data_IF_135265978912
#
_entry.id   IF_135265978912
#
_cell.length_a   1.000
_cell.length_b   1.000
_cell.length_c   1.000
_cell.angle_alpha   90.00
_cell.angle_beta   90.00
_cell.angle_gamma   90.00
#
_symmetry.space_group_name_H-M   'P 1'
#
loop_
_entity.id
_entity.type
_entity.pdbx_description
1 polymer ?
#
# COMPACT_ATOMS: atom_id res chain seq x y z
N UNK A 1 7.19 -8.03 6.38
CA UNK A 1 6.98 -6.93 5.58
C UNK A 1 6.01 -5.83 5.39
N UNK A 2 6.20 -4.51 4.89
CA UNK A 2 5.04 -3.89 4.18
C UNK A 2 5.77 -3.52 3.14
N UNK A 3 4.80 -3.41 2.31
CA UNK A 3 5.06 -2.69 0.69
C UNK A 3 4.48 -1.78 0.41
N UNK A 4 4.68 -0.57 0.29
CA UNK A 4 4.15 0.30 0.14
C UNK A 4 4.36 1.47 -1.47
N UNK A 5 3.15 1.77 -1.83
CA UNK A 5 3.10 1.98 -3.15
C UNK A 5 2.26 3.55 -3.02
N UNK A 6 3.47 4.89 -2.71
CA UNK A 6 3.07 5.90 -1.55
C UNK A 6 2.06 6.59 -2.70
N UNK A 7 2.34 6.80 -4.15
CA UNK A 7 1.70 7.00 -5.14
C UNK A 7 1.57 8.65 -4.83
N UNK A 8 0.10 9.33 -5.33
CA UNK A 8 0.65 10.59 -5.12
C UNK A 8 1.12 11.74 -4.03
N UNK A 9 1.23 10.24 -2.67
CA UNK A 9 2.09 10.56 -1.55
C UNK A 9 3.35 10.62 -1.40
N UNK A 10 4.04 10.16 -2.58
CA UNK A 10 5.81 9.94 -2.66
C UNK A 10 6.65 10.79 -2.26
N UNK A 11 6.36 12.27 -1.91
CA UNK A 11 6.91 13.36 -1.09
C UNK A 11 6.89 12.58 0.74
N UNK A 12 5.95 11.85 0.83
CA UNK A 12 5.90 11.52 2.37
C UNK A 12 6.56 10.84 3.07
N UNK A 13 7.65 10.05 2.21
CA UNK A 13 7.90 8.97 2.83
C UNK A 13 8.75 8.58 3.89
N UNK A 14 9.12 9.82 4.79
CA UNK A 14 9.76 9.97 6.01
C UNK A 14 8.43 9.67 6.83
N UNK A 15 7.44 10.64 6.74
CA UNK A 15 6.39 9.90 7.87
C UNK A 15 6.17 8.21 8.10
N UNK A 16 5.98 7.97 6.77
CA UNK A 16 5.71 5.98 6.60
C UNK A 16 6.80 5.63 7.48
N UNK A 17 8.03 5.89 6.93
CA UNK A 17 9.14 5.11 7.85
C UNK A 17 9.35 5.55 8.91
N UNK A 18 8.78 6.66 9.72
CA UNK A 18 8.47 7.31 11.57
C UNK A 18 7.86 6.13 12.06
N UNK A 19 6.28 6.10 11.45
CA UNK A 19 5.35 5.81 12.02
C UNK A 19 5.40 3.76 12.17
N UNK A 20 6.51 3.52 10.79
CA UNK A 20 6.33 2.22 10.71
C UNK A 20 7.74 1.66 10.90
N UNK A 21 8.59 2.32 11.80
CA UNK A 21 9.98 2.07 12.18
C UNK A 21 10.29 0.96 12.36
N UNK A 22 9.18 0.14 13.39
CA UNK A 22 9.38 -1.12 13.78
C UNK A 22 9.66 -2.03 12.60
N UNK A 23 9.08 -1.80 11.40
CA UNK A 23 8.99 -3.05 10.07
C UNK A 23 9.37 -2.80 9.24
N UNK A 24 10.39 -4.23 8.46
CA UNK A 24 10.90 -3.87 7.18
C UNK A 24 9.48 -3.46 6.08
N UNK A 25 9.97 -1.81 5.55
CA UNK A 25 9.52 -1.50 4.63
C UNK A 25 10.05 -1.72 2.96
N UNK A 26 9.59 -1.90 2.00
CA UNK A 26 9.66 -1.63 0.75
C UNK A 26 9.05 -0.75 0.10
N UNK A 27 9.52 0.15 -1.30
CA UNK A 27 8.55 0.74 -1.96
C UNK A 27 8.63 0.65 -3.44
N UNK A 28 7.47 1.07 -3.64
CA UNK A 28 8.00 0.94 -5.80
C UNK A 28 6.92 1.94 -6.08
N UNK A 29 7.14 2.62 -7.44
CA UNK A 29 6.01 3.40 -7.94
C UNK A 29 5.62 2.77 -9.15
N UNK A 30 4.78 3.61 -9.92
CA UNK A 30 4.52 3.07 -11.29
C UNK A 30 5.13 2.29 -12.39
N UNK A 31 6.78 2.46 -12.09
CA UNK A 31 7.60 1.53 -13.00
C UNK A 31 7.51 0.48 -12.30
N UNK A 32 6.92 0.06 -11.86
CA UNK A 32 6.29 -1.68 -11.47
C UNK A 32 5.33 -2.20 -11.62
N UNK A 33 4.43 -1.00 -12.31
CA UNK A 33 2.75 -1.28 -12.31
C UNK A 33 2.35 -2.65 -13.30
N UNK A 34 3.89 -2.89 -14.14
CA UNK A 34 3.21 -4.15 -14.81
C UNK A 34 3.64 -5.57 -14.36
N UNK A 35 4.44 -5.46 -13.37
CA UNK A 35 4.82 -6.61 -12.30
C UNK A 35 3.82 -7.26 -11.64
N UNK A 36 4.02 -8.58 -11.61
CA UNK A 36 2.91 -9.22 -10.76
C UNK A 36 3.51 -8.69 -8.76
N UNK A 37 2.58 -8.98 -8.21
CA UNK A 37 2.93 -8.24 -6.72
C UNK A 37 4.22 -9.71 -5.93
N UNK A 38 4.35 -10.58 -6.56
CA UNK A 38 5.28 -11.75 -5.88
C UNK A 38 6.85 -10.84 -6.89
N UNK A 39 6.66 -9.95 -7.75
CA UNK A 39 7.97 -9.99 -8.33
C UNK A 39 8.19 -8.33 -7.94
N UNK A 40 6.93 -7.69 -7.82
CA UNK A 40 7.60 -6.29 -6.76
C UNK A 40 7.83 -6.54 -5.63
N UNK A 41 7.87 -7.64 -5.10
CA UNK A 41 8.47 -7.84 -3.13
C UNK A 41 9.71 -8.12 -3.55
N UNK A 42 9.98 -8.49 -4.57
CA UNK A 42 11.97 -9.05 -4.37
C UNK A 42 12.03 -7.94 -5.17
N UNK A 43 11.70 -7.05 -5.92
CA UNK A 43 12.70 -5.61 -6.66
C UNK A 43 12.38 -4.85 -5.96
N UNK A 44 11.38 -4.59 -4.94
CA UNK A 44 10.67 -3.29 -4.01
C UNK A 44 11.95 -2.45 -3.36
N UNK A 45 12.15 -1.37 -3.28
CA UNK A 45 13.40 -0.51 -2.87
C UNK A 45 13.32 -0.49 -1.67
N UNK A 46 14.46 -0.26 -0.69
CA UNK A 46 14.62 -0.22 1.16
C UNK A 46 14.92 0.57 1.19
N UNK A 47 15.32 1.61 -0.29
CA UNK A 47 16.18 2.66 -0.05
C UNK A 47 15.06 4.01 0.12
N UNK A 48 15.17 4.93 0.47
CA UNK A 48 14.49 6.55 0.57
C UNK A 48 14.39 6.81 -0.68
N UNK A 49 14.47 6.77 -1.91
CA UNK A 49 14.29 7.31 -2.98
C UNK A 49 12.95 7.97 -2.93
N UNK A 50 12.78 8.69 -3.92
CA UNK A 50 11.54 9.69 -4.70
C UNK A 50 11.16 8.53 -6.06
N UNK A 51 9.69 7.82 -5.08
CA UNK A 51 8.81 7.29 -6.17
C UNK A 51 7.43 8.11 -6.87
N UNK A 52 7.72 8.19 -7.77
CA UNK A 52 6.68 8.51 -8.93
C UNK A 52 5.11 7.29 -8.78
N UNK A 53 4.22 7.96 -8.56
CA UNK A 53 2.96 7.42 -8.75
C UNK A 53 1.98 8.49 -9.02
N UNK A 54 0.69 7.64 -9.89
CA UNK A 54 -0.54 8.77 -10.11
C UNK A 54 -1.32 7.86 -9.57
N UNK A 55 -1.73 7.37 -8.67
CA UNK A 55 -2.34 6.45 -8.35
C UNK A 55 -2.50 7.46 -6.48
N UNK A 56 -3.66 6.61 -6.20
CA UNK A 56 -3.69 6.77 -5.00
C UNK A 56 -3.00 6.24 -4.08
N UNK A 57 -2.34 6.30 -2.70
CA UNK A 57 -1.62 5.33 -1.86
C UNK A 57 -2.37 3.96 -1.93
N UNK A 58 -1.23 2.57 -1.38
CA UNK A 58 -1.12 1.47 -1.54
C UNK A 58 -0.79 0.67 -0.36
N UNK A 59 -0.96 0.31 0.90
CA UNK A 59 -0.34 -0.41 1.28
C UNK A 59 -0.73 -2.03 0.98
N UNK A 60 0.37 -2.77 1.22
CA UNK A 60 0.62 -4.05 0.98
C UNK A 60 1.22 -4.86 1.98
N UNK A 61 0.40 -5.87 2.68
CA UNK A 61 1.35 -6.61 3.94
C UNK A 61 1.55 -7.84 3.66
N UNK A 62 2.70 -8.19 4.06
CA UNK A 62 3.05 -9.12 3.74
C UNK A 62 3.61 -10.25 5.21
N UNK A 63 3.53 -11.21 5.13
CA UNK A 63 3.55 -11.82 5.88
C UNK A 63 3.14 -11.36 7.82
N UNK A 64 2.56 -10.05 7.75
CA UNK A 64 2.24 -9.92 8.79
C UNK A 64 1.27 -10.05 9.97
N UNK A 65 1.19 -10.25 11.57
CA UNK A 65 0.55 -10.55 12.35
C UNK A 65 -1.19 -9.87 11.77
N UNK A 66 -1.97 -10.27 11.30
CA UNK A 66 -3.24 -9.53 11.20
C UNK A 66 -3.97 -8.47 12.47
N UNK A 67 -3.70 -9.73 13.84
CA UNK A 67 -3.92 -8.45 14.90
C UNK A 67 -3.16 -7.39 15.51
N UNK A 68 -2.11 -7.08 14.60
CA UNK A 68 -1.47 -6.11 14.56
C UNK A 68 -2.01 -4.66 14.02
N UNK A 69 -2.48 -4.82 12.60
CA UNK A 69 -3.12 -4.69 11.55
C UNK A 69 -3.87 -3.06 11.38
N UNK A 70 -5.02 -3.47 12.57
CA UNK A 70 -5.58 -2.36 12.96
C UNK A 70 -4.93 -1.15 13.34
N UNK A 71 -3.97 -1.80 14.54
CA UNK A 71 -3.35 -0.58 15.48
C UNK A 71 -2.63 0.00 14.48
N UNK A 72 -1.92 -0.61 13.41
CA UNK A 72 -1.07 -0.17 12.23
C UNK A 72 -1.77 1.14 11.43
N UNK A 73 -2.89 0.66 11.09
CA UNK A 73 -4.02 1.57 10.25
C UNK A 73 -3.94 2.55 10.85
N UNK A 74 -4.32 2.88 12.10
CA UNK A 74 -4.88 4.11 12.81
C UNK A 74 -3.85 5.16 13.31
N UNK A 75 -2.37 4.67 13.05
CA UNK A 75 -1.43 4.92 13.71
C UNK A 75 -1.23 5.57 12.15
N UNK A 76 -0.87 5.03 11.37
CA UNK A 76 -0.82 5.70 9.36
C UNK A 76 -1.77 6.78 9.57
N UNK A 77 -3.31 6.99 9.73
CA UNK A 77 -4.22 7.86 9.78
C UNK A 77 -4.02 8.88 10.90
N UNK A 78 -3.37 8.66 11.88
CA UNK A 78 -3.20 9.77 12.90
C UNK A 78 -2.18 10.98 12.33
N UNK A 79 -1.34 10.39 11.52
CA UNK A 79 -0.24 11.06 10.39
C UNK A 79 -1.24 11.87 9.45
N UNK A 80 -2.13 11.51 8.58
CA UNK A 80 -2.99 12.13 8.00
C UNK A 80 -2.70 11.25 6.53
N UNK A 81 -2.17 10.16 6.59
CA UNK A 81 -1.47 9.12 5.79
C UNK A 81 -2.96 8.75 5.05
N UNK A 82 -3.26 8.03 3.96
CA UNK A 82 -4.34 7.70 3.63
C UNK A 82 -4.02 5.82 3.49
N UNK A 83 -5.13 5.49 4.08
CA UNK A 83 -4.81 3.49 4.49
C UNK A 83 -6.19 3.05 3.90
N UNK A 84 -6.87 4.00 3.26
CA UNK A 84 -7.83 3.31 2.54
C UNK A 84 -7.90 1.97 1.73
N UNK A 85 -6.64 1.62 0.56
CA UNK A 85 -6.42 0.99 -0.29
C UNK A 85 -5.30 -0.02 0.71
N UNK A 86 -5.92 -1.18 0.53
CA UNK A 86 -5.26 -2.27 1.38
C UNK A 86 -5.25 -3.63 1.37
N UNK A 87 -3.94 -4.18 1.32
CA UNK A 87 -4.47 -5.89 1.10
C UNK A 87 -3.74 -6.15 1.85
N UNK A 88 -3.61 -7.79 2.17
CA UNK A 88 -2.79 -8.48 2.53
C UNK A 88 -2.03 -9.63 1.09
N UNK A 89 -1.57 -10.41 0.99
CA UNK A 89 -0.73 -11.21 0.45
C UNK A 89 -1.34 -12.65 0.61
N UNK A 90 -1.95 -12.91 -0.20
CA UNK A 90 -2.59 -14.25 -0.77
C UNK A 90 -2.17 -15.01 -1.95
N UNK A 91 -2.15 -16.40 -2.00
CA UNK A 91 -1.97 -17.37 -2.98
C UNK A 91 -2.15 -16.66 -4.09
N UNK A 92 -3.51 -16.29 -4.21
CA UNK A 92 -4.23 -16.14 -5.34
C UNK A 92 -3.82 -14.45 -5.70
N UNK A 93 -3.44 -13.65 -5.35
CA UNK A 93 -3.05 -11.91 -5.16
C UNK A 93 -1.50 -11.89 -5.77
N UNK A 94 -0.74 -12.74 -5.11
CA UNK A 94 0.65 -12.86 -5.53
C UNK A 94 1.23 -12.64 -6.98
N UNK A 95 0.21 -13.36 -7.80
CA UNK A 95 -0.12 -13.78 -9.38
C UNK A 95 0.00 -12.74 -9.95
N UNK A 96 -1.12 -11.57 -9.36
CA UNK A 96 -1.34 -10.49 -10.03
C UNK A 96 -1.00 -9.65 -10.23
N UNK A 97 -0.62 -8.56 -11.45
CA UNK A 97 -0.29 -7.32 -11.53
C UNK A 97 0.00 -6.82 -10.93
N UNK A 98 0.47 -5.55 -10.31
CA UNK A 98 -0.10 -4.41 -9.80
C UNK A 98 -1.01 -3.70 -10.03
N UNK A 99 -1.32 -3.20 -11.28
CA UNK A 99 -2.28 -2.27 -12.13
C UNK A 99 -3.45 -3.26 -11.59
N UNK A 100 -3.44 -4.39 -11.96
CA UNK A 100 -4.63 -5.38 -11.65
C UNK A 100 -5.24 -4.89 -10.49
N UNK A 101 -4.95 -6.10 -9.09
CA UNK A 101 -5.04 -5.57 -7.86
C UNK A 101 -5.68 -4.25 -7.58
N UNK A 102 -4.55 -3.22 -8.17
CA UNK A 102 -5.13 -1.78 -7.18
C UNK A 102 -6.95 -1.63 -7.95
N UNK A 103 -6.55 -2.31 -9.33
CA UNK A 103 -8.27 -1.69 -9.90
C UNK A 103 -9.63 -1.95 -9.22
N UNK A 104 -8.83 -3.40 -8.73
CA UNK A 104 -10.01 -4.26 -7.79
C UNK A 104 -10.17 -3.53 -6.46
N UNK A 105 -8.99 -3.01 -5.92
CA UNK A 105 -8.82 -2.54 -4.55
C UNK A 105 -9.97 -1.41 -4.43
N UNK A 106 -9.05 -0.33 -5.36
CA UNK A 106 -9.84 0.88 -5.54
C UNK A 106 -11.54 0.86 -5.94
N UNK A 107 -12.18 -0.25 -6.97
CA UNK A 107 -13.31 -0.44 -6.59
C UNK A 107 -14.18 -0.61 -6.08
N UNK A 108 -13.47 -1.48 -4.87
CA UNK A 108 -13.77 -1.42 -3.19
C UNK A 108 -13.78 -0.33 -2.26
N UNK A 109 -13.13 0.35 -2.18
CA UNK A 109 -12.83 1.84 -1.91
C UNK A 109 -13.86 2.55 -2.24
N UNK A 110 -13.82 3.11 -3.45
CA UNK A 110 -15.19 3.93 -4.17
C UNK A 110 -16.31 3.57 -3.79
N UNK A 111 -16.74 1.78 -3.61
CA UNK A 111 -17.95 1.60 -3.80
C UNK A 111 -18.09 1.78 -2.04
N UNK A 112 -17.45 1.57 -1.06
CA UNK A 112 -17.74 1.91 0.28
C UNK A 112 -17.50 3.66 0.50
N UNK A 113 -17.32 4.26 -0.14
CA UNK A 113 -17.38 5.74 -0.21
C UNK A 113 -18.26 6.19 -0.18
N UNK A 114 -19.03 5.68 -1.77
CA UNK A 114 -19.92 5.83 -2.12
C UNK A 114 -21.35 5.70 -1.12
N UNK A 115 -20.90 4.17 -0.39
CA UNK A 115 -22.19 3.82 0.20
C UNK A 115 -22.35 5.19 1.42
N UNK A 116 -21.07 5.18 1.89
CA UNK A 116 -21.01 6.69 3.34
C UNK A 116 -21.80 7.45 3.08
N UNK A 117 -21.74 8.23 1.78
CA UNK A 117 -22.00 9.06 1.42
C UNK A 117 -23.91 9.40 1.32
N UNK A 118 -24.32 8.15 1.12
CA UNK A 118 -25.31 7.36 0.76
C UNK A 118 -26.44 7.31 1.86
N UNK A 119 -25.34 7.12 2.90
CA UNK A 119 -26.09 6.57 4.17
C UNK A 119 -26.46 7.67 4.80
#
# INVERSE_FOLDING_TARGET
MILIYPGKDGNRLDEYQKVLQDYELAFFGDELEEKTMADIIAQASKDNQRFEGKREPFLFFVKEDPKKLGSLMTALEQQGLDTTRTAILTDTNKDWKFKDLYKEINREAEYFKKREVLA
#
